data_IF_552907910502
#
_entry.id   IF_552907910502
#
_cell.length_a   1.000
_cell.length_b   1.000
_cell.length_c   1.000
_cell.angle_alpha   90.00
_cell.angle_beta   90.00
_cell.angle_gamma   90.00
#
_symmetry.space_group_name_H-M   'P 1'
#
loop_
_entity.id
_entity.type
_entity.pdbx_description
1 polymer ?
#
# COMPACT_ATOMS: atom_id res chain seq x y z
N UNK A 1 13.69 59.00 12.29
CA UNK A 1 13.21 58.40 11.70
C UNK A 1 13.54 56.92 12.17
N UNK A 2 13.86 56.36 12.57
CA UNK A 2 14.62 54.53 12.55
C UNK A 2 13.32 53.92 12.08
N UNK A 3 13.69 53.45 10.58
CA UNK A 3 12.15 52.48 10.71
C UNK A 3 12.98 50.92 10.81
N UNK A 4 12.45 49.93 11.41
CA UNK A 4 12.64 48.97 12.35
C UNK A 4 12.96 47.95 11.35
N UNK A 5 13.45 47.27 10.58
CA UNK A 5 13.33 46.22 10.03
C UNK A 5 13.15 44.64 10.93
N UNK A 6 11.84 43.98 10.84
CA UNK A 6 11.33 43.39 11.46
C UNK A 6 11.92 42.22 11.03
N UNK A 7 12.43 41.25 11.58
CA UNK A 7 13.78 40.31 12.14
C UNK A 7 12.56 38.82 11.27
N UNK A 8 12.68 38.67 10.12
CA UNK A 8 11.58 37.49 9.77
C UNK A 8 12.46 36.41 10.38
N UNK A 9 11.53 35.62 11.12
CA UNK A 9 12.09 34.44 11.94
C UNK A 9 11.81 33.37 10.80
N UNK A 10 12.91 32.76 10.63
CA UNK A 10 13.18 31.78 10.14
C UNK A 10 12.21 30.28 9.62
N UNK A 11 11.24 30.24 8.47
CA UNK A 11 11.02 29.35 8.31
C UNK A 11 11.45 27.88 8.71
N UNK A 12 10.56 27.66 10.03
CA UNK A 12 11.14 26.19 10.34
C UNK A 12 10.49 25.39 9.15
N UNK A 13 11.28 24.62 8.73
CA UNK A 13 10.50 23.50 7.59
C UNK A 13 10.22 22.44 8.49
N UNK A 14 8.80 21.54 8.77
CA UNK A 14 9.17 20.71 9.26
C UNK A 14 9.21 18.95 8.60
N UNK A 15 10.31 18.12 9.01
CA UNK A 15 10.19 17.37 8.42
C UNK A 15 9.44 16.57 8.00
N UNK A 16 9.10 16.03 6.92
CA UNK A 16 8.10 15.55 5.97
C UNK A 16 7.69 13.90 7.22
N UNK A 17 6.18 13.78 7.40
CA UNK A 17 6.14 12.40 8.11
C UNK A 17 5.77 11.28 7.28
N UNK A 18 5.79 10.71 6.41
CA UNK A 18 5.39 9.28 5.69
C UNK A 18 4.71 8.27 6.88
N UNK A 19 3.22 8.00 6.12
CA UNK A 19 2.95 6.30 7.28
C UNK A 19 2.95 5.16 5.96
N UNK A 20 3.01 4.11 6.38
CA UNK A 20 3.25 2.70 5.29
C UNK A 20 2.52 2.17 6.01
N UNK A 21 1.62 1.78 5.23
CA UNK A 21 0.40 0.90 5.48
C UNK A 21 0.44 -0.56 4.71
N UNK A 22 1.35 -1.55 5.00
CA UNK A 22 1.51 -2.81 4.14
C UNK A 22 0.23 -3.69 4.22
N UNK A 23 -0.35 -4.55 3.03
CA UNK A 23 -1.26 -5.63 3.14
C UNK A 23 -0.85 -6.74 4.14
N UNK A 24 -1.25 -7.09 4.85
CA UNK A 24 -0.80 -7.88 6.64
C UNK A 24 -0.03 -9.14 5.91
N UNK A 25 0.47 -9.58 4.93
CA UNK A 25 1.17 -10.20 4.50
C UNK A 25 2.92 -10.55 4.42
N UNK A 26 4.03 -11.47 4.86
CA UNK A 26 5.31 -10.91 4.71
C UNK A 26 5.88 -10.67 3.22
N UNK A 27 4.90 -11.02 2.12
CA UNK A 27 5.35 -10.45 0.90
C UNK A 27 4.89 -9.19 0.37
N UNK A 28 4.05 -8.73 1.28
CA UNK A 28 3.87 -6.88 1.17
C UNK A 28 4.52 -6.31 2.29
N UNK A 29 4.80 -7.03 3.20
CA UNK A 29 5.44 -5.79 4.71
C UNK A 29 6.88 -6.00 4.46
N UNK A 30 7.81 -7.21 4.09
CA UNK A 30 8.87 -6.90 3.78
C UNK A 30 9.60 -5.98 2.31
N UNK A 31 9.05 -5.75 1.27
CA UNK A 31 9.51 -4.84 0.21
C UNK A 31 9.05 -3.22 0.90
N UNK A 32 7.72 -2.81 1.94
CA UNK A 32 7.35 -1.80 1.89
C UNK A 32 8.60 -1.43 3.42
N UNK A 33 8.93 -2.15 4.59
CA UNK A 33 9.43 -1.47 5.18
C UNK A 33 10.50 -1.43 4.91
N UNK A 34 11.38 -2.23 3.79
CA UNK A 34 12.69 -1.53 3.06
C UNK A 34 12.62 -0.34 2.22
N UNK A 35 11.25 0.25 1.59
CA UNK A 35 11.82 1.38 1.16
C UNK A 35 11.07 2.32 2.22
N UNK A 36 10.66 2.75 2.85
CA UNK A 36 10.48 2.91 4.36
C UNK A 36 11.84 3.52 5.04
N UNK A 37 12.70 2.08 5.00
CA UNK A 37 14.04 2.53 5.69
C UNK A 37 14.46 3.05 4.08
N UNK A 38 14.55 3.29 3.16
CA UNK A 38 15.44 4.00 2.53
C UNK A 38 15.21 5.24 2.29
N UNK A 39 13.50 5.88 2.42
CA UNK A 39 13.16 7.43 3.10
C UNK A 39 13.71 7.44 4.32
N UNK A 40 13.55 6.84 5.37
CA UNK A 40 14.44 7.25 6.86
C UNK A 40 16.04 7.89 6.87
N UNK A 41 16.04 6.58 6.27
CA UNK A 41 17.57 7.08 5.32
C UNK A 41 18.22 8.39 4.94
N UNK A 42 16.76 9.32 4.34
CA UNK A 42 17.39 10.09 3.66
C UNK A 42 16.47 11.54 4.54
N UNK A 43 16.50 10.81 5.86
CA UNK A 43 16.04 12.30 7.16
C UNK A 43 14.52 12.59 6.77
N UNK A 44 13.24 11.44 5.95
CA UNK A 44 12.01 11.58 6.54
C UNK A 44 11.59 10.86 7.64
N UNK A 45 10.61 11.31 8.67
CA UNK A 45 10.30 10.79 9.61
C UNK A 45 9.21 9.69 8.88
N UNK A 46 9.52 8.18 9.36
CA UNK A 46 8.54 7.11 8.98
C UNK A 46 7.68 6.80 9.97
N UNK A 47 6.34 6.39 9.79
CA UNK A 47 5.77 5.42 10.92
C UNK A 47 5.67 4.28 10.17
N UNK A 48 5.37 3.47 10.68
CA UNK A 48 5.04 2.13 9.74
C UNK A 48 3.96 1.01 11.12
N UNK A 49 2.78 1.13 9.55
CA UNK A 49 1.06 0.82 10.65
C UNK A 49 1.05 -0.98 10.18
N UNK A 50 1.37 -1.74 11.05
CA UNK A 50 1.32 -2.55 10.55
C UNK A 50 -0.27 -3.20 11.79
N UNK A 51 -0.97 -4.55 11.42
CA UNK A 51 -2.25 -4.50 11.98
C UNK A 51 -1.67 -5.24 13.57
N UNK A 52 -2.35 -5.31 14.23
CA UNK A 52 -2.46 -5.47 16.09
C UNK A 52 -1.86 -6.90 16.04
N UNK A 53 -2.46 -7.60 15.62
CA UNK A 53 -2.65 -9.11 14.78
C UNK A 53 -1.16 -9.42 14.56
N UNK A 54 -0.76 -9.20 13.05
CA UNK A 54 1.06 -8.86 13.40
C UNK A 54 1.76 -8.45 14.34
N UNK A 55 1.64 -7.16 14.74
CA UNK A 55 2.65 -6.92 15.52
C UNK A 55 2.70 -7.66 16.61
N UNK A 56 1.37 -8.33 17.71
CA UNK A 56 1.28 -9.43 18.52
C UNK A 56 1.71 -11.19 17.64
N UNK A 57 1.90 -10.60 16.55
CA UNK A 57 2.52 -12.33 16.27
C UNK A 57 4.32 -12.67 16.58
N UNK A 58 4.50 -13.66 16.78
CA UNK A 58 5.80 -14.11 17.13
C UNK A 58 6.38 -14.16 15.80
N UNK A 59 6.10 -13.84 14.10
CA UNK A 59 6.10 -13.98 13.14
C UNK A 59 6.90 -12.75 12.87
N UNK A 60 6.53 -11.61 13.60
CA UNK A 60 6.96 -10.07 13.06
C UNK A 60 8.44 -10.37 14.22
N UNK A 61 9.45 -9.99 13.49
CA UNK A 61 10.72 -9.53 13.99
C UNK A 61 10.70 -8.04 14.31
N UNK A 62 10.25 -7.29 15.03
CA UNK A 62 10.34 -5.95 15.76
C UNK A 62 11.86 -5.53 15.59
N UNK A 63 11.68 -4.33 15.24
CA UNK A 63 13.71 -4.27 14.83
C UNK A 63 14.11 -3.73 16.32
N UNK A 64 12.94 -2.90 17.29
CA UNK A 64 13.40 -2.96 18.69
C UNK A 64 13.55 -4.06 19.15
N UNK A 65 13.26 -5.53 19.05
CA UNK A 65 13.93 -6.88 19.70
C UNK A 65 15.57 -6.96 19.08
N UNK A 66 16.13 -6.21 18.58
CA UNK A 66 17.38 -6.75 17.94
C UNK A 66 18.09 -5.82 19.07
N UNK A 67 17.88 -4.81 20.03
CA UNK A 67 18.29 -3.68 20.73
C UNK A 67 19.46 -2.55 19.66
N UNK A 68 18.57 -2.25 18.68
CA UNK A 68 19.66 -1.40 17.46
C UNK A 68 17.95 -0.58 17.54
N UNK A 69 18.91 1.13 17.46
CA UNK A 69 17.77 1.81 17.68
C UNK A 69 16.91 1.48 15.49
N UNK A 70 16.13 1.49 15.76
CA UNK A 70 15.00 1.54 14.33
C UNK A 70 15.13 2.74 13.75
N UNK A 71 14.92 2.84 12.33
CA UNK A 71 14.83 3.99 11.62
C UNK A 71 13.22 4.70 11.40
N UNK A 72 12.81 3.66 12.12
CA UNK A 72 11.24 3.43 11.64
C UNK A 72 10.79 3.31 12.98
N UNK A 73 9.45 4.18 12.80
CA UNK A 73 8.56 4.10 14.41
C UNK A 73 7.56 3.32 13.78
N UNK A 74 6.79 2.47 14.71
CA UNK A 74 5.88 1.59 14.69
C UNK A 74 4.56 2.01 14.78
N UNK A 75 3.59 2.06 14.58
CA UNK A 75 1.87 1.90 15.27
C UNK A 75 1.37 0.94 14.24
N UNK A 76 -0.21 0.62 14.96
CA UNK A 76 -0.36 -0.07 14.74
C UNK A 76 -2.20 0.45 14.55
N UNK A 77 -2.85 -0.60 13.06
CA UNK A 77 -4.47 -0.39 12.72
C UNK A 77 -5.23 -1.90 13.47
N UNK A 78 -6.59 -1.75 13.04
CA UNK A 78 -7.07 -2.51 13.58
C UNK A 78 -7.00 -3.60 12.18
N UNK A 79 -7.47 -4.68 11.84
CA UNK A 79 -7.85 -5.17 10.67
C UNK A 79 -9.52 -6.30 10.81
N UNK A 80 -9.56 -5.79 12.12
CA UNK A 80 -10.91 -6.45 12.70
C UNK A 80 -11.08 -7.91 13.53
N UNK A 81 -10.03 -8.41 13.55
CA UNK A 81 -9.52 -9.59 13.69
C UNK A 81 -7.96 -9.97 14.95
N UNK A 82 -8.11 -8.77 15.38
CA UNK A 82 -6.50 -8.42 16.19
C UNK A 82 -6.01 -9.70 17.34
N UNK A 83 -6.62 -10.52 17.64
CA UNK A 83 -6.37 -11.72 17.96
C UNK A 83 -5.70 -12.84 17.47
N UNK A 84 -6.54 -13.62 16.38
CA UNK A 84 -6.10 -14.66 15.36
C UNK A 84 -6.00 -14.59 14.05
N UNK A 85 -6.53 -12.94 13.32
CA UNK A 85 -5.89 -12.63 12.41
C UNK A 85 -6.67 -13.38 11.30
N UNK A 86 -6.34 -13.31 9.90
CA UNK A 86 -7.54 -14.36 9.14
C UNK A 86 -7.88 -15.58 9.85
N UNK A 87 -7.41 -16.40 10.47
CA UNK A 87 -7.96 -17.77 10.97
C UNK A 87 -8.87 -17.26 12.08
N UNK A 88 -9.35 -15.97 12.40
CA UNK A 88 -10.99 -15.97 12.97
C UNK A 88 -12.01 -15.50 11.66
N UNK A 89 -11.40 -15.19 10.36
CA UNK A 89 -12.56 -14.74 9.74
C UNK A 89 -13.48 -16.06 9.36
N UNK A 90 -14.82 -15.83 9.14
CA UNK A 90 -15.35 -16.71 8.34
C UNK A 90 -14.92 -17.31 6.88
N UNK A 91 -14.59 -16.35 5.94
CA UNK A 91 -13.80 -16.41 4.73
C UNK A 91 -13.16 -15.74 4.08
N UNK A 92 -12.74 -15.15 3.10
CA UNK A 92 -11.52 -14.28 2.56
C UNK A 92 -12.27 -12.97 2.59
N UNK A 93 -13.20 -13.20 1.73
CA UNK A 93 -14.38 -12.42 1.69
C UNK A 93 -14.84 -11.26 2.54
N UNK A 94 -15.31 -12.41 4.27
CA UNK A 94 -15.27 -11.40 5.34
C UNK A 94 -13.91 -10.57 6.02
N UNK A 95 -13.01 -11.45 6.14
CA UNK A 95 -11.84 -11.04 5.97
C UNK A 95 -11.54 -9.65 5.21
N UNK A 96 -11.76 -9.53 3.88
CA UNK A 96 -11.17 -8.09 3.05
C UNK A 96 -12.49 -7.34 3.71
N UNK A 97 -13.83 -7.30 3.86
CA UNK A 97 -14.48 -6.30 4.32
C UNK A 97 -14.73 -5.82 5.62
N UNK A 98 -14.37 -6.72 6.40
CA UNK A 98 -13.68 -6.50 7.78
C UNK A 98 -12.77 -5.25 8.11
N UNK A 99 -11.40 -5.86 7.71
CA UNK A 99 -10.38 -4.99 7.70
C UNK A 99 -10.60 -3.63 6.40
N UNK A 100 -11.73 -3.74 5.34
CA UNK A 100 -11.27 -2.62 5.68
C UNK A 100 -12.53 -1.18 5.86
N UNK A 101 -13.47 -2.01 7.01
CA UNK A 101 -14.24 -1.06 7.80
C UNK A 101 -13.54 -0.98 9.05
N UNK A 102 -12.91 -2.04 9.90
CA UNK A 102 -11.79 -1.59 11.04
C UNK A 102 -10.55 -0.87 10.81
N UNK A 103 -10.17 -1.15 9.24
CA UNK A 103 -8.60 -0.65 8.69
C UNK A 103 -9.15 0.60 8.69
N UNK A 104 -9.94 1.41 8.19
CA UNK A 104 -10.45 2.35 7.49
C UNK A 104 -10.44 3.51 8.96
N UNK A 105 -11.50 2.78 10.06
CA UNK A 105 -11.60 3.43 11.16
C UNK A 105 -10.15 3.63 11.85
N UNK A 106 -9.82 2.58 12.14
CA UNK A 106 -8.37 2.65 12.83
C UNK A 106 -7.84 3.60 12.46
N UNK A 107 -7.21 3.45 10.96
CA UNK A 107 -6.10 4.58 10.30
C UNK A 107 -6.32 6.03 10.64
N UNK A 108 -7.47 6.48 10.65
CA UNK A 108 -8.39 7.53 10.69
C UNK A 108 -7.98 8.01 12.37
N UNK A 109 -8.10 7.23 13.05
CA UNK A 109 -7.70 7.46 14.36
C UNK A 109 -6.52 7.70 14.66
N UNK A 110 -5.31 6.77 13.85
CA UNK A 110 -4.03 7.00 13.86
C UNK A 110 -3.41 8.52 13.27
N UNK A 111 -4.12 8.97 12.07
CA UNK A 111 -3.67 9.77 11.71
C UNK A 111 -4.09 11.07 12.68
N UNK A 112 -5.36 11.08 12.90
CA UNK A 112 -5.67 12.00 13.84
C UNK A 112 -4.69 12.14 15.04
N UNK A 113 -4.12 11.01 15.59
CA UNK A 113 -3.55 11.07 16.87
C UNK A 113 -1.91 11.51 16.49
N UNK A 114 -1.63 11.55 15.01
CA UNK A 114 -0.41 12.42 14.68
C UNK A 114 -0.53 13.53 14.65
N UNK A 115 -1.79 14.28 14.18
CA UNK A 115 -2.01 15.38 13.91
C UNK A 115 -2.08 16.20 15.12
N UNK A 116 -2.60 16.10 16.34
CA UNK A 116 -2.94 16.29 17.87
C UNK A 116 -1.71 16.17 18.12
N UNK A 117 -0.50 15.35 18.29
CA UNK A 117 0.90 15.57 18.61
C UNK A 117 1.64 16.30 18.19
N UNK A 118 1.23 16.94 17.32
CA UNK A 118 2.10 18.32 16.53
C UNK A 118 2.86 17.69 15.47
N UNK A 119 2.51 16.34 15.01
CA UNK A 119 3.23 15.54 14.32
C UNK A 119 2.47 14.80 13.06
N UNK A 120 1.42 15.58 12.34
CA UNK A 120 0.98 14.93 11.01
C UNK A 120 1.46 14.34 10.35
N UNK A 121 0.23 13.08 9.83
CA UNK A 121 1.08 12.78 8.36
C UNK A 121 0.89 13.27 6.98
N UNK A 122 2.18 13.48 6.25
CA UNK A 122 1.91 14.44 5.33
C UNK A 122 1.41 13.12 4.12
N UNK A 123 2.07 12.10 3.91
CA UNK A 123 1.76 11.13 2.60
C UNK A 123 1.59 9.74 3.60
N UNK A 124 -0.04 8.93 3.45
CA UNK A 124 0.35 7.90 3.30
C UNK A 124 0.79 7.21 2.57
N UNK A 125 1.99 6.23 2.70
CA UNK A 125 1.85 5.17 1.33
C UNK A 125 0.97 3.93 1.76
N UNK A 126 0.37 3.47 0.89
CA UNK A 126 -0.64 2.04 1.33
C UNK A 126 -0.39 1.13 0.23
N UNK A 127 -0.72 -0.06 1.11
CA UNK A 127 -0.29 -0.87 -0.41
C UNK A 127 -1.88 -1.08 -0.96
N UNK A 128 -1.59 -1.65 -2.21
CA UNK A 128 -2.38 -1.14 -3.66
C UNK A 128 -3.42 -2.04 -3.64
N UNK A 129 -3.14 -2.79 -2.51
CA UNK A 129 -4.96 -3.90 -2.14
C UNK A 129 -5.70 -3.40 -1.56
N UNK A 130 -5.41 -2.37 -0.69
CA UNK A 130 -6.32 -1.14 0.09
C UNK A 130 -6.19 -0.09 -0.26
N UNK A 131 -7.11 -0.21 -1.49
CA UNK A 131 -7.49 1.46 -1.76
C UNK A 131 -8.34 2.51 -1.03
N UNK A 132 -8.80 1.88 -0.14
CA UNK A 132 -9.90 2.51 1.15
C UNK A 132 -9.14 3.42 1.81
N UNK A 133 -7.47 3.23 1.82
CA UNK A 133 -6.62 3.39 2.68
C UNK A 133 -6.33 5.22 1.71
N UNK A 134 -6.50 5.44 0.65
CA UNK A 134 -6.43 6.68 0.11
C UNK A 134 -7.72 7.63 -0.13
N UNK A 135 -8.71 7.24 0.27
CA UNK A 135 -9.55 7.68 0.85
C UNK A 135 -9.48 8.16 2.38
N UNK A 136 -9.32 7.60 3.24
CA UNK A 136 -9.13 7.74 4.75
C UNK A 136 -7.84 8.73 4.48
N UNK A 137 -6.48 8.81 3.42
CA UNK A 137 -5.57 9.56 4.03
C UNK A 137 -6.28 11.37 3.32
N UNK A 138 -6.95 10.95 2.29
CA UNK A 138 -7.23 12.46 1.53
C UNK A 138 -8.12 13.35 3.28
N UNK A 139 -9.01 12.12 3.68
CA UNK A 139 -10.10 12.78 4.73
C UNK A 139 -9.31 13.56 5.59
N UNK A 140 -8.67 12.72 6.12
CA UNK A 140 -7.12 13.57 7.34
C UNK A 140 -5.98 14.56 6.42
N UNK A 141 -6.48 15.08 5.29
CA UNK A 141 -5.43 15.75 4.78
C UNK A 141 -4.24 15.72 4.46
N UNK A 142 -3.88 14.62 4.61
CA UNK A 142 -3.13 13.36 3.66
C UNK A 142 -2.49 13.44 2.15
N UNK A 143 -1.80 13.25 1.35
CA UNK A 143 -1.67 13.19 0.30
C UNK A 143 -1.43 10.95 0.17
N UNK A 144 -2.00 10.74 -0.47
CA UNK A 144 -1.76 9.27 -0.75
C UNK A 144 -1.09 8.58 -1.80
N UNK A 145 -0.52 7.39 -1.54
CA UNK A 145 0.49 6.86 -2.70
C UNK A 145 0.48 5.44 -2.83
N UNK A 146 -0.46 5.04 -3.92
CA UNK A 146 -0.55 3.06 -3.74
C UNK A 146 0.87 2.68 -4.12
N UNK A 147 1.20 1.34 -3.34
CA UNK A 147 2.75 0.71 -3.22
C UNK A 147 2.21 -0.88 -3.50
N UNK A 148 2.89 -0.99 -4.93
CA UNK A 148 2.80 -2.20 -5.74
C UNK A 148 3.99 -2.91 -5.52
N UNK A 149 3.08 -3.58 -4.87
CA UNK A 149 4.82 -4.80 -4.77
C UNK A 149 4.97 -6.53 -5.26
N UNK A 150 3.28 -6.45 -6.26
CA UNK A 150 3.31 -7.20 -7.49
C UNK A 150 4.06 -7.15 -8.27
N UNK A 151 4.60 -7.83 -9.53
CA UNK A 151 5.14 -7.31 -10.49
C UNK A 151 4.45 -7.21 -11.44
N UNK A 152 5.49 -5.60 -12.50
CA UNK A 152 4.51 -5.08 -12.87
C UNK A 152 3.89 -5.79 -13.95
N UNK A 153 3.95 -6.27 -14.79
CA UNK A 153 3.15 -7.10 -15.71
C UNK A 153 2.05 -7.66 -15.33
N UNK A 154 2.08 -8.28 -13.86
CA UNK A 154 1.14 -8.78 -13.19
C UNK A 154 0.09 -7.64 -13.20
N UNK A 155 0.43 -6.49 -12.73
CA UNK A 155 -0.24 -5.80 -12.25
C UNK A 155 -0.93 -5.11 -13.85
N UNK A 156 -0.32 -4.89 -14.57
CA UNK A 156 -0.96 -4.37 -16.48
C UNK A 156 -1.89 -5.68 -16.59
N UNK A 157 -1.68 -6.41 -16.55
CA UNK A 157 -2.50 -7.60 -16.73
C UNK A 157 -4.08 -7.39 -16.21
N UNK A 158 -3.86 -7.35 -14.49
CA UNK A 158 -5.06 -6.99 -13.82
C UNK A 158 -5.56 -5.57 -14.35
N UNK A 159 -4.65 -4.53 -14.49
CA UNK A 159 -5.27 -3.23 -15.22
C UNK A 159 -6.02 -3.67 -16.21
N UNK A 160 -5.68 -3.73 -17.83
CA UNK A 160 -6.60 -4.67 -18.77
C UNK A 160 -7.55 -5.21 -18.36
N UNK A 161 -7.78 -5.84 -17.32
CA UNK A 161 -9.09 -6.76 -16.84
C UNK A 161 -10.01 -5.82 -16.09
N UNK A 162 -9.51 -5.12 -15.32
CA UNK A 162 -10.12 -4.19 -14.88
C UNK A 162 -10.94 -2.73 -15.70
N UNK A 163 -10.44 -2.56 -16.50
CA UNK A 163 -11.04 -1.22 -17.17
C UNK A 163 -11.90 -2.15 -18.51
N UNK A 164 -11.88 -3.63 -18.70
CA UNK A 164 -12.99 -4.29 -19.37
C UNK A 164 -11.55 -4.29 -20.77
N UNK A 165 -10.79 -4.15 -21.02
CA UNK A 165 -9.86 -4.01 -22.13
C UNK A 165 -9.26 -5.77 -22.72
N UNK A 166 -9.12 -6.60 -21.30
CA UNK A 166 -8.68 -8.01 -21.62
C UNK A 166 -10.11 -8.57 -20.81
N UNK A 167 -11.01 -9.35 -21.65
CA UNK A 167 -12.35 -10.77 -21.07
C UNK A 167 -11.77 -12.00 -20.67
N UNK A 168 -12.01 -12.12 -19.72
CA UNK A 168 -12.08 -13.96 -19.48
C UNK A 168 -13.46 -14.33 -19.91
N UNK A 169 -13.51 -15.97 -20.27
CA UNK A 169 -12.00 -16.15 -20.12
C UNK A 169 -11.63 -15.83 -21.82
N UNK A 170 -9.98 -16.10 -21.69
CA UNK A 170 -9.43 -15.98 -23.17
C UNK A 170 -9.87 -16.79 -23.98
N UNK A 171 -10.54 -16.25 -24.91
CA UNK A 171 -11.08 -16.62 -25.92
C UNK A 171 -9.77 -17.32 -27.13
N UNK A 172 -8.94 -16.95 -27.33
CA UNK A 172 -7.61 -17.15 -28.14
C UNK A 172 -6.67 -17.06 -27.78
N UNK A 173 -6.12 -17.78 -26.91
CA UNK A 173 -4.69 -17.90 -26.67
C UNK A 173 -3.38 -17.74 -27.59
N UNK A 174 -1.88 -17.52 -27.49
CA UNK A 174 -1.56 -16.37 -26.59
C UNK A 174 -2.17 -15.53 -26.52
N UNK A 175 -2.75 -14.84 -25.31
CA UNK A 175 -3.03 -13.54 -24.81
C UNK A 175 -2.12 -12.75 -25.66
N UNK A 176 -2.77 -11.50 -26.35
CA UNK A 176 -1.66 -10.40 -26.51
C UNK A 176 -2.09 -9.31 -25.79
N UNK A 177 -1.43 -8.39 -25.09
CA UNK A 177 -1.87 -7.09 -24.44
C UNK A 177 -0.44 -6.47 -24.69
N UNK A 178 -0.60 -5.06 -25.32
CA UNK A 178 0.29 -4.29 -25.95
C UNK A 178 1.22 -4.18 -24.75
N UNK A 179 2.59 -4.26 -25.08
CA UNK A 179 3.79 -3.56 -24.03
C UNK A 179 3.88 -5.26 -23.31
N UNK A 180 3.13 -6.38 -23.38
CA UNK A 180 3.88 -7.41 -23.01
C UNK A 180 4.00 -8.34 -23.92
N UNK A 181 4.94 -10.10 -23.86
CA UNK A 181 5.28 -10.48 -24.98
C UNK A 181 3.83 -11.48 -25.05
N UNK A 182 3.26 -12.40 -25.85
CA UNK A 182 1.64 -12.85 -25.92
C UNK A 182 2.53 -14.41 -24.87
N UNK A 183 0.92 -14.40 -24.03
CA UNK A 183 1.58 -14.95 -23.07
C UNK A 183 0.30 -15.96 -23.21
N UNK A 184 0.51 -17.77 -22.69
CA UNK A 184 -0.28 -18.72 -22.75
C UNK A 184 -0.90 -18.71 -21.57
N UNK A 185 -2.26 -19.15 -21.16
CA UNK A 185 -3.05 -19.35 -20.36
C UNK A 185 -1.82 -19.66 -19.11
N UNK A 186 -0.72 -20.63 -19.38
CA UNK A 186 -0.37 -21.27 -17.89
C UNK A 186 0.60 -20.06 -17.61
N UNK A 187 1.18 -19.17 -18.49
CA UNK A 187 1.78 -17.96 -18.00
C UNK A 187 1.31 -16.59 -17.26
N UNK A 188 -0.49 -17.00 -17.17
CA UNK A 188 -1.27 -15.89 -17.06
C UNK A 188 -1.08 -16.30 -15.06
N UNK A 189 -1.49 -15.28 -14.44
CA UNK A 189 -2.10 -15.12 -12.83
C UNK A 189 -3.00 -16.29 -13.22
N UNK A 190 -2.68 -16.67 -11.89
CA UNK A 190 -4.04 -17.80 -11.53
C UNK A 190 -5.33 -17.79 -11.28
N UNK A 191 -5.80 -16.80 -11.12
CA UNK A 191 -6.97 -16.03 -11.26
C UNK A 191 -7.75 -16.36 -12.41
N UNK A 192 -6.82 -16.32 -13.83
CA UNK A 192 -7.19 -16.07 -15.19
C UNK A 192 -7.17 -17.28 -15.75
N UNK A 193 -6.57 -18.14 -15.43
CA UNK A 193 -6.00 -19.79 -16.00
C UNK A 193 -7.46 -20.17 -14.70
N UNK A 194 -7.87 -20.14 -13.86
CA UNK A 194 -8.84 -20.93 -12.99
C UNK A 194 -9.97 -19.66 -12.72
N UNK A 195 -10.62 -19.01 -13.79
CA UNK A 195 -11.54 -18.47 -13.35
C UNK A 195 -13.24 -18.99 -12.15
N UNK A 196 -12.99 -18.07 -11.24
CA UNK A 196 -13.74 -18.23 -10.05
C UNK A 196 -12.88 -18.67 -9.16
N UNK A 197 -12.15 -19.47 -8.94
CA UNK A 197 -11.05 -20.12 -7.57
C UNK A 197 -11.01 -19.49 -6.52
N UNK A 198 -10.58 -18.21 -6.71
CA UNK A 198 -10.77 -17.13 -5.29
C UNK A 198 -11.34 -15.77 -5.73
N UNK A 199 -12.82 -16.02 -5.86
CA UNK A 199 -13.22 -15.06 -6.40
C UNK A 199 -13.28 -13.31 -5.27
N UNK A 200 -13.00 -13.22 -4.16
CA UNK A 200 -12.46 -12.29 -3.36
C UNK A 200 -11.22 -11.88 -3.82
N UNK A 201 -10.37 -12.60 -3.73
CA UNK A 201 -9.00 -11.75 -4.16
C UNK A 201 -8.67 -11.76 -5.56
N UNK A 202 -9.49 -12.34 -6.37
CA UNK A 202 -9.24 -12.00 -7.96
C UNK A 202 -9.90 -10.31 -7.66
N UNK A 203 -10.93 -10.26 -7.41
CA UNK A 203 -11.93 -8.77 -7.37
C UNK A 203 -10.88 -8.00 -6.38
N UNK A 204 -10.41 -8.50 -5.32
CA UNK A 204 -9.24 -7.50 -4.65
C UNK A 204 -8.10 -6.92 -5.25
N UNK A 205 -7.08 -7.97 -6.06
CA UNK A 205 -6.36 -7.15 -7.55
C UNK A 205 -7.01 -6.59 -8.37
N UNK A 206 -8.25 -7.02 -8.49
CA UNK A 206 -8.84 -5.83 -9.51
C UNK A 206 -8.80 -4.41 -9.08
N UNK A 207 -9.55 -4.58 -8.03
CA UNK A 207 -9.55 -2.92 -7.61
C UNK A 207 -8.39 -2.37 -6.61
N UNK A 208 -7.33 -2.42 -6.58
CA UNK A 208 -6.28 -1.67 -6.40
C UNK A 208 -5.99 -0.73 -7.80
N UNK A 209 -6.87 -0.90 -8.73
CA UNK A 209 -6.90 0.42 -9.73
C UNK A 209 -8.55 1.56 -9.63
N UNK A 210 -8.91 0.95 -8.49
CA UNK A 210 -10.36 1.41 -8.32
C UNK A 210 -10.37 3.32 -8.08
N UNK A 211 -9.15 3.63 -7.79
CA UNK A 211 -8.51 5.22 -7.13
C UNK A 211 -7.81 5.69 -7.78
N UNK A 212 -6.65 4.64 -8.85
CA UNK A 212 -5.41 5.39 -9.38
C UNK A 212 -5.24 6.53 -9.95
N UNK A 213 -6.30 7.26 -10.17
CA UNK A 213 -6.35 8.48 -11.02
C UNK A 213 -6.36 9.92 -10.08
N UNK A 214 -6.88 9.05 -8.87
CA UNK A 214 -7.44 9.66 -7.80
C UNK A 214 -5.80 10.27 -6.69
N UNK A 215 -4.82 9.37 -7.01
CA UNK A 215 -3.57 8.85 -6.03
C UNK A 215 -2.79 10.00 -6.63
N UNK A 216 -1.71 10.47 -6.00
CA UNK A 216 -0.98 11.71 -6.27
C UNK A 216 0.38 11.24 -6.81
N UNK A 217 0.74 10.36 -6.88
CA UNK A 217 1.89 9.16 -7.33
C UNK A 217 1.64 8.09 -7.07
N UNK A 218 1.99 7.38 -7.67
CA UNK A 218 2.07 5.56 -7.95
C UNK A 218 3.46 5.31 -7.94
N UNK A 219 3.72 4.07 -6.86
CA UNK A 219 4.91 3.39 -6.70
C UNK A 219 4.59 1.97 -7.05
N UNK A 220 5.99 1.65 -7.75
CA UNK A 220 6.39 0.40 -8.36
C UNK A 220 6.78 -0.09 -7.91
N UNK A 221 7.41 -1.67 -6.84
CA UNK A 221 8.04 -2.02 -7.04
C UNK A 221 9.25 -2.97 -7.95
N UNK A 222 9.81 -2.35 -8.53
CA UNK A 222 10.14 -3.03 -10.15
C UNK A 222 11.58 -2.36 -9.74
N UNK A 223 12.45 -2.67 -11.42
CA UNK A 223 13.26 -1.93 -11.76
C UNK A 223 12.99 -1.83 -13.60
N UNK A 224 13.41 -0.32 -13.72
CA UNK A 224 12.81 -0.09 -15.34
C UNK A 224 13.99 -1.08 -16.21
N UNK A 225 14.69 -1.74 -15.97
CA UNK A 225 15.47 -2.17 -16.95
C UNK A 225 14.85 -3.71 -16.97
N UNK A 226 14.22 -4.21 -15.81
CA UNK A 226 12.99 -5.60 -16.39
C UNK A 226 11.72 -5.06 -17.07
N UNK A 227 11.48 -3.41 -17.59
CA UNK A 227 10.23 -3.10 -18.07
C UNK A 227 10.23 -2.73 -19.49
N UNK A 228 11.68 -2.84 -20.10
CA UNK A 228 11.79 -1.77 -20.83
C UNK A 228 10.95 -2.36 -22.28
N UNK A 229 10.26 -2.98 -22.60
CA UNK A 229 8.96 -3.44 -23.04
C UNK A 229 7.83 -2.76 -23.40
N UNK A 230 7.07 -1.92 -21.94
CA UNK A 230 6.38 -1.55 -21.73
C UNK A 230 6.34 -0.18 -21.78
N UNK A 231 7.02 0.20 -22.65
CA UNK A 231 7.51 1.84 -22.77
C UNK A 231 6.45 2.38 -23.84
N UNK A 232 5.59 3.62 -23.17
CA UNK A 232 4.68 4.56 -23.77
C UNK A 232 3.15 3.94 -24.07
#
# INVERSE_FOLDING_TARGET
MAEEAGERRPKEWRRAHVLGVPYPTQGHINPMIQFCKCLASRGIKVTFAITIFVANSNSFNHPSNSGRPSPLHFDTISDGFDVGGFAEAGSIADYLSRFEAAGSESLAVLLRKHADSGHPVDCVVYDSFLPWALDVAKQCGAIGAPFFTQACAVNFIYYYLHHGLLKLPISSPPAVIPGLPPLEIADMPGFIGEPGSYPAYFRMCLKQFSNLDEADFGLVNTCYELEAEVRD
#
